data_IF_822849804033
#
_entry.id   IF_822849804033
#
_cell.length_a   1.000
_cell.length_b   1.000
_cell.length_c   1.000
_cell.angle_alpha   90.00
_cell.angle_beta   90.00
_cell.angle_gamma   90.00
#
_symmetry.space_group_name_H-M   'P 1'
#
loop_
_entity.id
_entity.type
_entity.pdbx_description
1 polymer ?
#
# COMPACT_ATOMS: atom_id res chain seq x y z
N UNK A 1 20.89 -0.75 1.17
CA UNK A 1 19.88 -1.43 2.68
C UNK A 1 18.36 -0.75 2.11
N UNK A 2 17.87 -1.63 2.07
CA UNK A 2 16.25 -1.34 1.40
C UNK A 2 15.52 -1.19 2.48
N UNK A 3 15.07 0.39 3.23
CA UNK A 3 13.92 0.48 3.92
C UNK A 3 12.42 0.58 2.98
N UNK A 4 11.95 -0.08 3.75
CA UNK A 4 10.28 -0.36 3.47
C UNK A 4 10.17 0.93 3.31
N UNK A 5 8.96 1.38 2.77
CA UNK A 5 8.15 2.36 2.45
C UNK A 5 7.45 2.63 3.48
N UNK A 6 7.00 3.65 4.37
CA UNK A 6 6.22 3.82 5.41
C UNK A 6 4.90 3.94 5.05
N UNK A 7 3.67 4.00 4.79
CA UNK A 7 2.49 4.31 4.75
C UNK A 7 2.12 5.81 4.88
N UNK A 8 1.72 6.44 3.72
CA UNK A 8 0.88 7.93 3.08
C UNK A 8 0.21 8.33 4.91
N UNK A 9 -0.14 9.20 4.89
CA UNK A 9 -0.54 9.66 6.42
C UNK A 9 -1.92 10.23 5.78
N UNK A 10 -3.23 9.84 5.95
CA UNK A 10 -4.22 9.55 6.14
C UNK A 10 -4.52 9.87 7.09
N UNK A 11 -5.08 11.14 7.36
CA UNK A 11 -5.47 11.12 9.00
C UNK A 11 -6.58 10.64 9.61
N UNK A 12 -6.30 9.06 10.11
CA UNK A 12 -6.82 8.59 11.00
C UNK A 12 -6.06 8.47 12.40
N UNK A 13 -7.49 9.09 13.65
CA UNK A 13 -5.79 9.63 15.07
C UNK A 13 -6.39 7.88 16.00
N UNK A 14 -6.16 7.00 15.11
CA UNK A 14 -6.31 5.77 15.89
C UNK A 14 -4.94 4.86 15.64
N UNK A 15 -3.30 5.47 16.04
CA UNK A 15 -2.74 4.25 15.51
C UNK A 15 -2.67 3.08 16.52
N UNK A 16 -3.39 2.98 17.33
CA UNK A 16 -3.30 2.01 18.41
C UNK A 16 -3.88 1.01 18.26
N UNK A 17 -4.09 0.76 17.26
CA UNK A 17 -4.91 -0.54 15.94
C UNK A 17 -4.22 -1.38 15.01
N UNK A 18 -3.05 -1.01 14.82
CA UNK A 18 -2.18 -1.95 13.88
C UNK A 18 -1.29 -2.46 14.95
N UNK A 19 -1.48 -3.62 14.22
CA UNK A 19 -0.81 -5.52 14.87
C UNK A 19 0.49 -4.88 14.03
N UNK A 20 1.72 -5.20 15.06
CA UNK A 20 2.74 -5.23 14.02
C UNK A 20 3.55 -6.57 14.59
N UNK A 21 4.01 -7.04 13.51
CA UNK A 21 5.05 -8.25 13.27
C UNK A 21 5.98 -8.42 14.05
N UNK A 22 6.91 -9.14 14.64
CA UNK A 22 7.90 -8.84 15.27
C UNK A 22 8.58 -9.85 15.26
N UNK A 23 9.95 -9.64 15.16
CA UNK A 23 11.25 -10.51 14.46
C UNK A 23 12.38 -10.71 15.94
N UNK A 24 12.42 -12.17 16.18
CA UNK A 24 13.54 -12.52 16.77
C UNK A 24 15.14 -11.77 16.51
N UNK A 25 15.61 -11.01 17.59
CA UNK A 25 17.00 -10.33 17.63
C UNK A 25 18.01 -11.52 16.97
N UNK A 26 18.18 -12.77 17.62
CA UNK A 26 19.13 -13.70 17.13
C UNK A 26 19.15 -14.34 15.94
N UNK A 27 18.30 -14.70 14.93
CA UNK A 27 17.98 -15.56 14.08
C UNK A 27 16.41 -15.29 13.00
N UNK A 28 16.30 -13.69 12.91
CA UNK A 28 15.78 -12.92 12.40
C UNK A 28 14.34 -13.70 12.44
N UNK A 29 13.66 -14.75 12.65
CA UNK A 29 12.42 -15.57 12.54
C UNK A 29 11.73 -15.01 13.40
N UNK A 30 10.30 -15.42 12.64
CA UNK A 30 8.93 -14.63 13.51
C UNK A 30 8.87 -15.05 14.79
N UNK A 31 8.42 -13.93 15.20
CA UNK A 31 7.42 -14.50 16.99
C UNK A 31 6.29 -14.74 16.89
N UNK A 32 6.14 -15.80 17.81
CA UNK A 32 5.05 -16.32 18.09
C UNK A 32 4.12 -15.88 19.33
N UNK A 33 2.63 -15.63 19.44
CA UNK A 33 2.42 -14.92 20.72
C UNK A 33 2.50 -16.54 21.63
N UNK A 34 2.37 -16.61 22.76
CA UNK A 34 2.63 -17.70 23.61
C UNK A 34 2.66 -17.03 25.36
N UNK A 35 2.05 -18.16 26.03
CA UNK A 35 1.14 -17.52 27.11
C UNK A 35 2.13 -17.82 28.34
N UNK A 36 2.54 -16.59 29.60
CA UNK A 36 3.28 -17.18 30.36
C UNK A 36 2.20 -17.41 31.41
N UNK A 37 2.20 -18.79 32.07
CA UNK A 37 1.20 -18.81 32.87
C UNK A 37 1.37 -18.47 34.10
N UNK A 38 2.75 -18.09 34.90
CA UNK A 38 2.84 -18.29 36.09
C UNK A 38 2.90 -16.33 36.40
N UNK A 39 3.31 -15.91 34.88
CA UNK A 39 2.78 -14.18 35.25
C UNK A 39 1.34 -13.70 34.43
N UNK A 40 0.76 -14.68 34.27
CA UNK A 40 -0.92 -14.41 33.34
C UNK A 40 -0.03 -12.92 32.17
N UNK A 41 1.10 -13.39 31.72
CA UNK A 41 1.31 -12.35 30.88
C UNK A 41 1.46 -12.85 29.61
N UNK A 42 0.85 -11.82 28.38
CA UNK A 42 1.67 -12.30 26.56
C UNK A 42 3.06 -12.36 26.68
N UNK A 43 3.63 -13.71 25.99
CA UNK A 43 4.84 -13.23 25.95
C UNK A 43 4.84 -13.32 23.76
N UNK A 44 6.04 -13.07 23.65
CA UNK A 44 6.44 -13.62 21.75
C UNK A 44 8.02 -14.37 21.80
N UNK A 45 7.40 -15.30 21.19
CA UNK A 45 8.73 -16.77 21.55
C UNK A 45 9.33 -17.13 20.12
N UNK A 46 10.18 -17.05 19.56
CA UNK A 46 11.34 -17.92 18.35
C UNK A 46 10.71 -19.55 18.55
N UNK A 47 10.57 -19.95 17.27
CA UNK A 47 10.15 -21.31 17.41
C UNK A 47 11.84 -22.14 17.15
N UNK A 48 12.25 -21.41 16.88
CA UNK A 48 14.22 -21.76 16.03
C UNK A 48 14.58 -21.85 17.37
N UNK A 49 14.77 -20.43 18.35
CA UNK A 49 15.90 -20.25 19.33
C UNK A 49 15.71 -20.32 20.44
N UNK A 50 14.09 -20.45 20.92
CA UNK A 50 13.30 -20.75 22.34
C UNK A 50 13.15 -19.27 23.12
N UNK A 51 14.32 -18.13 22.34
CA UNK A 51 14.15 -16.40 23.25
C UNK A 51 12.72 -16.15 22.85
N UNK A 52 12.18 -15.71 24.20
CA UNK A 52 11.18 -14.88 24.08
C UNK A 52 11.12 -13.54 25.14
N UNK A 53 10.65 -12.07 24.13
CA UNK A 53 9.80 -10.92 24.98
C UNK A 53 8.78 -10.79 25.22
N UNK A 54 8.31 -9.82 25.91
CA UNK A 54 6.99 -9.28 26.42
C UNK A 54 6.54 -8.42 25.76
N UNK A 55 5.18 -8.58 25.44
CA UNK A 55 4.39 -7.88 24.57
C UNK A 55 3.83 -6.41 24.95
N UNK A 56 4.09 -5.64 23.77
CA UNK A 56 4.17 -4.22 23.83
C UNK A 56 2.68 -4.38 23.65
N UNK A 57 1.60 -4.93 22.78
CA UNK A 57 0.03 -4.67 22.59
C UNK A 57 -0.04 -6.13 23.15
N UNK A 58 -1.71 -6.19 23.35
CA UNK A 58 -2.09 -7.63 23.86
C UNK A 58 -3.11 -7.89 22.25
N UNK A 59 -3.55 -7.14 21.53
CA UNK A 59 -4.05 -7.15 20.58
C UNK A 59 -2.89 -8.06 19.60
N UNK A 60 -3.43 -9.75 19.58
CA UNK A 60 -2.68 -10.62 18.56
C UNK A 60 -3.19 -10.47 17.45
N UNK A 61 -4.57 -10.67 17.63
CA UNK A 61 -5.06 -10.24 15.51
C UNK A 61 -6.42 -9.68 15.33
N UNK A 62 -6.45 -9.01 14.51
CA UNK A 62 -7.20 -8.56 13.91
C UNK A 62 -8.08 -8.61 12.55
N UNK A 63 -9.23 -8.96 12.78
CA UNK A 63 -9.86 -9.00 11.35
C UNK A 63 -10.49 -8.17 11.06
N UNK A 64 -9.65 -6.94 9.55
CA UNK A 64 -10.96 -5.92 9.68
C UNK A 64 -11.72 -6.08 7.65
N UNK A 65 -12.97 -5.95 8.37
CA UNK A 65 -13.56 -6.51 7.43
C UNK A 65 -13.18 -5.23 5.68
N UNK A 66 -13.44 -3.95 6.49
CA UNK A 66 -13.73 -2.54 5.44
C UNK A 66 -12.37 -2.17 5.92
N UNK A 67 -11.37 -2.34 5.03
CA UNK A 67 -10.08 -1.96 5.30
C UNK A 67 -10.20 -0.82 4.10
N UNK A 68 -10.20 0.46 4.26
CA UNK A 68 -10.00 1.44 2.96
C UNK A 68 -8.07 1.85 3.09
N UNK A 69 -7.72 0.79 3.43
CA UNK A 69 -5.71 0.84 2.96
C UNK A 69 -5.92 0.40 2.35
N UNK A 70 -6.47 -0.57 1.46
CA UNK A 70 -6.26 -1.19 -0.34
C UNK A 70 -6.38 -0.11 -1.01
N UNK A 71 -7.23 1.20 -0.99
CA UNK A 71 -7.63 1.89 -2.34
C UNK A 71 -6.53 3.02 -2.43
N UNK A 72 -5.56 3.09 -1.66
CA UNK A 72 -4.17 3.96 -2.01
C UNK A 72 -3.32 3.22 -1.93
N UNK A 73 -3.22 1.74 -1.72
CA UNK A 73 -1.94 1.23 -1.84
C UNK A 73 -1.60 1.16 -3.19
N UNK A 74 -0.28 1.02 -2.99
CA UNK A 74 0.82 0.78 -4.29
C UNK A 74 0.66 1.84 -5.52
N UNK A 75 -0.40 3.38 -4.80
CA UNK A 75 0.29 4.84 -5.47
C UNK A 75 1.57 4.76 -5.79
N UNK A 76 1.98 4.48 -7.06
CA UNK A 76 3.73 4.82 -6.91
C UNK A 76 3.49 6.41 -7.99
N UNK A 77 5.11 7.40 -7.22
CA UNK A 77 4.96 8.18 -8.29
C UNK A 77 5.07 7.99 -10.14
N UNK A 78 5.39 6.60 -10.28
CA UNK A 78 5.63 6.15 -11.93
C UNK A 78 4.79 5.70 -12.87
N UNK A 79 3.48 5.94 -12.00
CA UNK A 79 2.33 5.35 -12.27
C UNK A 79 2.42 6.08 -13.95
N UNK A 80 2.14 7.53 -13.83
CA UNK A 80 2.50 8.71 -14.93
C UNK A 80 3.79 8.30 -15.89
N UNK A 81 4.46 7.75 -15.87
CA UNK A 81 5.53 7.19 -16.79
C UNK A 81 5.05 6.19 -17.69
N UNK A 82 3.82 5.23 -17.31
CA UNK A 82 3.75 3.80 -18.05
C UNK A 82 2.75 3.89 -19.05
N UNK A 83 3.15 4.13 -20.21
CA UNK A 83 2.28 4.27 -21.34
C UNK A 83 1.14 3.55 -21.85
N UNK A 84 0.70 2.64 -20.78
CA UNK A 84 -0.23 1.70 -20.82
C UNK A 84 -1.35 2.22 -20.20
N UNK A 85 -1.44 3.22 -19.25
CA UNK A 85 -1.96 3.79 -18.38
C UNK A 85 -2.52 4.83 -19.19
N UNK A 86 -3.79 4.85 -19.58
CA UNK A 86 -4.48 6.31 -20.40
C UNK A 86 -4.40 7.41 -19.88
N UNK A 87 -4.01 8.39 -20.32
CA UNK A 87 -4.33 9.57 -19.68
C UNK A 87 -5.68 10.41 -19.40
N UNK A 88 -5.68 10.73 -17.87
CA UNK A 88 -6.81 11.40 -17.88
C UNK A 88 -7.01 12.29 -18.32
N UNK A 89 -8.35 12.95 -19.10
CA UNK A 89 -8.69 14.10 -20.05
C UNK A 89 -8.15 15.43 -19.46
N UNK A 90 -8.27 15.29 -17.82
CA UNK A 90 -7.99 16.42 -17.43
C UNK A 90 -6.52 16.09 -16.17
N UNK A 91 -6.01 17.17 -15.77
CA UNK A 91 -4.80 17.31 -14.93
C UNK A 91 -5.69 17.04 -13.56
N UNK A 92 -5.66 16.83 -12.68
CA UNK A 92 -6.36 16.46 -11.49
C UNK A 92 -5.74 17.45 -10.11
N UNK A 93 -4.85 18.13 -10.49
CA UNK A 93 -3.71 18.79 -9.85
C UNK A 93 -4.23 20.72 -10.39
N UNK A 94 -4.03 21.09 -11.46
CA UNK A 94 -4.25 22.21 -12.00
C UNK A 94 -6.16 22.58 -12.65
N UNK A 95 -6.85 21.31 -12.79
CA UNK A 95 -7.91 21.26 -13.93
C UNK A 95 -7.65 21.83 -15.51
N UNK A 96 -6.46 21.65 -15.97
CA UNK A 96 -6.45 21.82 -17.18
C UNK A 96 -6.52 20.59 -18.13
N UNK A 97 -6.51 20.73 -19.36
CA UNK A 97 -7.25 19.80 -20.22
C UNK A 97 -5.16 19.10 -20.83
N UNK A 98 -5.62 17.53 -20.77
CA UNK A 98 -4.33 17.03 -20.62
C UNK A 98 -4.29 16.63 -22.35
N UNK A 99 -3.24 17.69 -23.03
CA UNK A 99 -3.26 17.30 -24.82
C UNK A 99 -1.58 16.51 -24.71
N UNK A 100 -1.52 16.02 -25.86
CA UNK A 100 0.08 14.60 -26.13
C UNK A 100 0.86 16.67 -26.56
N UNK A 101 2.09 16.10 -25.82
CA UNK A 101 3.24 17.52 -26.37
C UNK A 101 3.42 17.29 -27.40
N UNK A 102 3.43 16.44 -28.13
CA UNK A 102 3.86 15.68 -29.91
C UNK A 102 2.87 16.44 -30.78
N UNK A 103 1.91 16.26 -30.16
CA UNK A 103 0.74 16.36 -31.41
C UNK A 103 -0.40 17.39 -31.33
N UNK A 104 -0.52 17.59 -29.73
CA UNK A 104 -1.51 18.50 -29.44
C UNK A 104 -2.64 17.79 -29.55
N UNK A 105 -3.09 16.65 -29.66
CA UNK A 105 -4.53 15.89 -29.89
C UNK A 105 -5.05 15.37 -28.47
N UNK A 106 -6.31 15.81 -28.35
CA UNK A 106 -6.80 14.92 -27.35
C UNK A 106 -6.95 13.42 -26.99
N UNK A 107 -6.76 12.91 -25.63
CA UNK A 107 -6.79 12.11 -25.79
C UNK A 107 -7.99 10.77 -26.60
N UNK A 108 -9.18 11.62 -26.64
CA UNK A 108 -10.07 11.13 -27.20
C UNK A 108 -10.44 10.85 -29.19
N UNK A 109 -9.35 12.11 -29.09
CA UNK A 109 -9.25 12.16 -30.70
C UNK A 109 -8.57 11.35 -31.69
N UNK A 110 -7.55 10.28 -30.78
CA UNK A 110 -6.83 9.31 -31.51
C UNK A 110 -8.12 8.11 -31.85
N UNK A 111 -8.95 7.90 -31.04
CA UNK A 111 -9.75 6.87 -32.00
C UNK A 111 -11.05 7.25 -32.62
N UNK A 112 -11.32 8.59 -32.94
CA UNK A 112 -12.28 9.10 -33.95
C UNK A 112 -12.00 9.43 -35.18
N UNK A 113 -10.46 9.17 -35.29
CA UNK A 113 -9.89 9.63 -37.34
C UNK A 113 -9.98 8.96 -37.90
N UNK A 114 -9.71 7.57 -37.80
CA UNK A 114 -9.47 6.51 -38.71
C UNK A 114 -11.29 6.26 -38.86
N UNK A 115 -12.54 6.57 -38.63
CA UNK A 115 -13.41 5.92 -39.21
C UNK A 115 -13.65 6.57 -40.39
N UNK A 116 -13.41 7.85 -40.91
CA UNK A 116 -14.01 8.85 -41.88
C UNK A 116 -13.74 9.35 -43.04
N UNK A 117 -12.68 8.22 -43.19
CA UNK A 117 -12.12 8.23 -45.00
C UNK A 117 -12.41 7.61 -45.83
N UNK A 118 -13.26 6.19 -45.35
CA UNK A 118 -13.24 5.05 -46.00
C UNK A 118 -14.53 4.82 -46.87
N UNK A 119 -15.48 5.14 -46.71
CA UNK A 119 -16.94 5.79 -47.86
C UNK A 119 -16.83 7.00 -48.74
N UNK A 120 -16.68 6.65 -49.78
CA UNK A 120 -16.27 7.23 -50.83
C UNK A 120 -17.93 6.74 -51.41
#
# INVERSE_FOLDING_TARGET
>A
MSASPSPSAGGDNNKSDQIHFRFCRECSNLLYPKEDRVNNRLMFTCRTCHVGEPASSYCVYQHRLNSQVGDTAGVTQDVGSDPTVCLPDFCTHCGEEITCFVCGMLPDEASSSEEYSDFY
#
